data_IF_220656990024
#
_entry.id   IF_220656990024
#
_cell.length_a   1.000
_cell.length_b   1.000
_cell.length_c   1.000
_cell.angle_alpha   90.00
_cell.angle_beta   90.00
_cell.angle_gamma   90.00
#
_symmetry.space_group_name_H-M   'P 1'
#
loop_
_entity.id
_entity.type
_entity.pdbx_description
1 polymer ?
#
# COMPACT_ATOMS: atom_id res chain seq x y z
N UNK A 1 -20.14 -3.48 -14.20
CA UNK A 1 -18.86 -4.20 -14.30
C UNK A 1 -18.13 -3.25 -13.42
N UNK A 2 -16.91 -4.48 -12.79
CA UNK A 2 -16.27 -4.31 -11.84
C UNK A 2 -14.95 -3.59 -12.75
N UNK A 3 -14.50 -2.40 -13.22
CA UNK A 3 -13.62 -1.83 -13.94
C UNK A 3 -11.73 -2.26 -13.78
N UNK A 4 -11.21 -2.84 -14.70
CA UNK A 4 -10.05 -3.58 -14.96
C UNK A 4 -9.06 -2.87 -14.00
N UNK A 5 -7.93 -3.25 -13.06
CA UNK A 5 -6.69 -2.68 -12.95
C UNK A 5 -5.66 -3.49 -13.08
N UNK A 6 -4.22 -2.21 -13.07
CA UNK A 6 -3.35 -2.71 -13.32
C UNK A 6 -2.23 -1.96 -12.36
N UNK A 7 -1.39 -2.26 -11.91
CA UNK A 7 -0.29 -1.46 -11.22
C UNK A 7 1.22 -1.42 -11.95
N UNK A 8 1.46 -0.37 -11.70
CA UNK A 8 3.07 0.31 -12.07
C UNK A 8 4.11 1.21 -11.04
N UNK A 9 5.02 1.01 -11.17
CA UNK A 9 5.36 1.96 -10.19
C UNK A 9 5.46 3.71 -10.83
N UNK A 10 5.40 4.55 -9.40
CA UNK A 10 5.11 5.38 -9.25
C UNK A 10 6.12 6.14 -10.25
N UNK A 11 5.63 7.17 -10.81
CA UNK A 11 6.89 8.20 -11.80
C UNK A 11 6.44 9.38 -11.80
N UNK A 12 7.38 10.79 -11.89
CA UNK A 12 7.79 11.72 -11.92
C UNK A 12 6.69 12.69 -12.81
N UNK A 13 6.13 12.14 -13.77
CA UNK A 13 5.24 12.13 -14.64
C UNK A 13 3.70 12.53 -14.08
N UNK A 14 3.72 11.51 -12.72
CA UNK A 14 2.25 11.02 -11.91
C UNK A 14 1.86 12.40 -11.07
N UNK A 15 2.59 13.07 -11.30
CA UNK A 15 2.62 14.39 -9.90
C UNK A 15 1.31 15.06 -10.43
N UNK A 16 0.79 15.53 -11.72
CA UNK A 16 -0.10 16.38 -11.44
C UNK A 16 -1.34 15.87 -11.01
N UNK A 17 -1.62 14.66 -11.51
CA UNK A 17 -2.52 13.54 -11.75
C UNK A 17 -2.98 13.13 -9.85
N UNK A 18 -1.66 12.63 -9.55
CA UNK A 18 -1.24 12.14 -7.82
C UNK A 18 -1.61 12.85 -7.07
N UNK A 19 -1.44 14.55 -7.08
CA UNK A 19 -1.25 16.13 -6.51
C UNK A 19 -3.12 15.88 -6.17
N UNK A 20 -3.04 16.44 -7.18
CA UNK A 20 -4.97 16.37 -7.53
C UNK A 20 -6.03 15.43 -6.77
N UNK A 21 -5.76 13.83 -6.91
CA UNK A 21 -6.19 12.75 -6.36
C UNK A 21 -6.00 13.15 -4.68
N UNK A 22 -5.04 13.75 -4.40
CA UNK A 22 -4.91 13.30 -2.64
C UNK A 22 -5.55 14.61 -2.51
N UNK A 23 -5.12 15.44 -3.30
CA UNK A 23 -6.36 17.16 -2.42
C UNK A 23 -7.68 16.40 -2.41
N UNK A 24 -8.51 15.45 -3.39
CA UNK A 24 -9.74 15.50 -3.33
C UNK A 24 -9.95 14.55 -2.09
N UNK A 25 -8.74 13.79 -1.79
CA UNK A 25 -8.86 12.79 -0.30
C UNK A 25 -8.73 13.00 0.65
N UNK A 26 -8.45 14.25 0.91
CA UNK A 26 -7.75 14.50 1.95
C UNK A 26 -8.53 14.46 3.10
N UNK A 27 -9.93 14.44 3.36
CA UNK A 27 -10.85 14.17 4.43
C UNK A 27 -10.74 12.73 4.26
N UNK A 28 -11.28 11.92 3.88
CA UNK A 28 -11.07 10.61 3.24
C UNK A 28 -10.03 9.67 4.01
N UNK A 29 -8.60 10.53 3.77
CA UNK A 29 -7.67 9.19 4.23
C UNK A 29 -7.18 10.34 5.69
N UNK A 30 -8.44 11.52 6.81
CA UNK A 30 -7.75 11.24 7.77
C UNK A 30 -8.87 10.73 9.19
N UNK A 31 -7.79 10.05 9.65
CA UNK A 31 -7.13 10.55 10.56
C UNK A 31 -5.61 9.80 10.38
N UNK A 32 -5.65 8.53 8.92
CA UNK A 32 -4.96 6.90 8.91
C UNK A 32 -3.72 8.06 8.24
N UNK A 33 -3.43 8.41 6.97
CA UNK A 33 -2.80 8.59 6.46
C UNK A 33 -2.72 10.26 5.55
N UNK A 34 -1.13 10.62 6.05
CA UNK A 34 -1.15 11.85 4.82
C UNK A 34 -0.83 11.90 3.53
N UNK A 35 -1.30 11.72 2.65
CA UNK A 35 -0.51 11.56 0.99
C UNK A 35 0.38 12.78 0.63
N UNK A 36 0.97 12.47 -0.49
CA UNK A 36 1.58 13.91 -0.92
C UNK A 36 0.49 15.11 -1.84
N UNK A 37 0.44 15.94 -0.81
CA UNK A 37 -0.71 17.25 -1.50
C UNK A 37 -0.36 18.69 -2.07
N UNK A 38 1.05 18.29 -2.70
CA UNK A 38 2.36 19.60 -3.42
C UNK A 38 3.02 18.91 -3.63
N UNK A 39 4.19 19.51 -4.67
CA UNK A 39 5.04 19.28 -5.57
C UNK A 39 6.32 19.08 -5.11
N UNK A 40 6.68 19.50 -3.95
CA UNK A 40 7.77 19.32 -2.89
C UNK A 40 7.33 18.30 -2.09
N UNK A 41 6.53 17.48 -1.44
CA UNK A 41 5.82 16.78 -0.87
C UNK A 41 5.50 15.04 -1.77
N UNK A 42 5.27 15.50 -2.76
CA UNK A 42 5.18 14.12 -4.23
C UNK A 42 6.95 14.18 -4.31
N UNK A 43 7.91 14.94 -4.79
CA UNK A 43 9.55 14.79 -5.13
C UNK A 43 10.11 14.50 -4.31
N UNK A 44 10.03 14.37 -2.76
CA UNK A 44 10.51 13.57 -1.57
C UNK A 44 10.10 12.54 -1.42
N UNK A 45 8.69 11.92 -1.50
CA UNK A 45 7.87 11.17 -1.84
C UNK A 45 8.67 10.07 -3.23
N UNK A 46 8.79 10.62 -4.14
CA UNK A 46 9.40 9.76 -5.39
C UNK A 46 10.36 9.61 -4.93
N UNK A 47 11.23 10.54 -4.18
CA UNK A 47 12.98 10.10 -4.25
C UNK A 47 13.17 9.20 -3.29
N UNK A 48 12.12 8.76 -2.30
CA UNK A 48 12.53 7.76 -1.71
C UNK A 48 12.48 6.30 -2.07
N UNK A 49 11.93 6.53 -3.32
CA UNK A 49 11.60 4.82 -3.79
C UNK A 49 12.65 4.61 -4.57
N UNK A 50 13.54 3.87 -4.26
CA UNK A 50 15.44 3.42 -4.67
C UNK A 50 14.87 2.20 -5.58
N UNK A 51 13.52 1.61 -5.57
CA UNK A 51 13.63 0.18 -6.50
C UNK A 51 14.43 -0.71 -6.01
N UNK A 52 15.31 -0.92 -4.53
CA UNK A 52 15.63 -2.10 -3.73
C UNK A 52 15.02 -2.12 -2.92
N UNK A 53 14.72 -1.46 -1.91
CA UNK A 53 14.17 -1.50 -0.22
C UNK A 53 12.65 -0.64 -0.42
N UNK A 54 12.72 0.62 -0.88
CA UNK A 54 11.54 0.84 -1.29
C UNK A 54 10.58 0.81 -2.75
N UNK A 55 9.58 0.87 -3.03
CA UNK A 55 8.94 0.51 -3.75
C UNK A 55 7.85 1.09 -3.71
N UNK A 56 7.32 1.93 -4.89
CA UNK A 56 5.96 2.77 -4.79
C UNK A 56 5.01 2.25 -6.32
N UNK A 57 4.51 1.91 -5.90
CA UNK A 57 2.92 1.50 -7.05
C UNK A 57 2.04 2.09 -7.13
N UNK A 58 1.54 2.96 -8.29
CA UNK A 58 0.16 3.45 -8.30
C UNK A 58 -0.57 2.25 -9.08
N UNK A 59 -2.15 2.34 -8.35
CA UNK A 59 -3.10 1.55 -9.21
C UNK A 59 -3.70 2.24 -10.23
N UNK A 60 -4.08 1.76 -11.29
CA UNK A 60 -4.81 2.32 -12.48
C UNK A 60 -5.76 1.25 -12.80
N UNK A 61 -6.74 2.06 -13.31
CA UNK A 61 -7.98 1.65 -14.51
C UNK A 61 -7.65 1.85 -15.45
N UNK A 62 -7.31 0.64 -16.15
CA UNK A 62 -6.83 -0.17 -17.42
C UNK A 62 -7.87 0.61 -18.75
N UNK A 63 -8.70 1.00 -18.38
CA UNK A 63 -9.87 1.94 -19.75
C UNK A 63 -9.43 3.09 -19.59
N UNK A 64 -9.55 3.93 -18.59
CA UNK A 64 -9.08 5.49 -18.38
C UNK A 64 -7.70 5.87 -18.16
N UNK A 65 -7.04 4.83 -17.36
CA UNK A 65 -5.85 5.39 -17.05
C UNK A 65 -5.80 6.06 -15.74
N UNK A 66 -6.85 6.59 -15.19
CA UNK A 66 -7.12 7.11 -13.97
C UNK A 66 -6.34 6.19 -12.70
N UNK A 67 -5.82 7.24 -11.67
CA UNK A 67 -5.38 6.72 -10.58
C UNK A 67 -6.41 6.54 -9.17
N UNK A 68 -6.56 4.93 -8.86
CA UNK A 68 -7.85 4.73 -8.26
C UNK A 68 -6.94 4.79 -6.64
N UNK A 69 -5.22 4.77 -6.48
CA UNK A 69 -4.60 4.31 -5.54
C UNK A 69 -3.11 4.73 -5.72
N UNK A 70 -2.75 4.49 -4.40
CA UNK A 70 -0.94 4.57 -4.33
C UNK A 70 -0.76 2.78 -3.24
N UNK A 71 0.33 1.87 -3.39
CA UNK A 71 0.70 1.02 -2.48
C UNK A 71 1.99 1.11 -2.57
N UNK A 72 2.47 0.73 -1.37
CA UNK A 72 4.18 1.19 -1.20
C UNK A 72 4.45 0.23 -0.64
N UNK A 73 5.16 -0.55 -1.16
CA UNK A 73 6.29 -1.98 -0.43
C UNK A 73 7.54 -1.07 -0.12
N UNK A 74 7.53 -1.12 1.16
CA UNK A 74 8.66 -0.11 2.06
C UNK A 74 9.97 -1.22 2.89
N UNK A 75 11.32 -0.32 3.33
CA UNK A 75 11.92 -1.32 4.43
C UNK A 75 11.59 -3.14 3.72
N UNK A 76 12.14 -2.97 2.55
CA UNK A 76 12.54 -4.78 2.33
C UNK A 76 13.39 -4.78 2.27
N UNK A 77 13.71 -6.27 3.22
CA UNK A 77 15.00 -6.64 3.55
C UNK A 77 15.01 -8.05 3.04
N UNK A 78 16.19 -8.60 1.99
CA UNK A 78 16.11 -9.90 1.66
C UNK A 78 17.11 -10.64 2.35
N UNK A 79 17.79 -11.62 1.77
CA UNK A 79 18.68 -12.24 2.72
C UNK A 79 17.60 -13.77 3.40
N UNK A 80 17.85 -13.94 4.83
CA UNK A 80 17.50 -15.00 5.69
C UNK A 80 15.93 -13.82 6.05
N UNK A 81 15.98 -13.16 5.75
CA UNK A 81 14.16 -12.44 6.39
C UNK A 81 13.13 -12.37 5.28
N UNK A 82 13.56 -11.90 4.13
CA UNK A 82 12.79 -11.61 3.10
C UNK A 82 11.34 -11.21 3.00
N UNK A 83 11.45 -9.45 3.81
CA UNK A 83 10.38 -9.23 4.27
C UNK A 83 10.31 -7.80 4.09
N UNK A 84 9.11 -7.11 4.07
CA UNK A 84 8.81 -5.78 3.69
C UNK A 84 7.52 -5.34 4.27
N UNK A 85 7.53 -4.22 4.44
CA UNK A 85 5.95 -3.49 4.68
C UNK A 85 5.07 -2.52 3.92
N UNK A 86 4.14 -3.06 3.59
CA UNK A 86 2.91 -2.60 2.70
C UNK A 86 2.58 -1.41 3.72
N UNK A 87 2.09 0.03 3.10
CA UNK A 87 1.58 1.18 3.04
C UNK A 87 0.80 1.38 2.08
N UNK A 88 -0.37 1.55 1.65
CA UNK A 88 -1.63 1.67 1.00
C UNK A 88 -2.73 2.20 1.16
N UNK A 89 -3.35 3.54 0.26
CA UNK A 89 -4.36 3.91 0.14
C UNK A 89 -5.15 4.09 -1.12
N UNK A 90 -6.56 4.01 -0.97
CA UNK A 90 -7.58 4.37 -2.15
C UNK A 90 -7.52 5.92 -2.44
N UNK A 91 -7.44 6.47 -3.38
CA UNK A 91 -8.17 8.03 -3.84
C UNK A 91 -9.76 7.98 -3.82
N UNK A 92 -10.28 9.13 -3.18
CA UNK A 92 -11.13 9.77 -3.57
C UNK A 92 -12.28 9.54 -4.59
N UNK A 93 -13.43 8.57 -4.35
CA UNK A 93 -14.04 8.15 -5.81
C UNK A 93 -13.82 6.63 -5.92
N UNK A 94 -12.95 6.04 -5.59
CA UNK A 94 -12.71 5.11 -5.98
C UNK A 94 -12.60 3.39 -5.32
N UNK A 95 -13.12 4.17 -3.88
CA UNK A 95 -13.31 3.30 -2.74
C UNK A 95 -14.60 1.97 -3.16
N UNK A 96 -14.52 0.83 -2.34
CA UNK A 96 -15.69 0.17 -2.51
C UNK A 96 -15.39 -0.51 -4.00
N UNK A 97 -15.08 -0.38 -4.35
CA UNK A 97 -15.07 -0.77 -5.64
C UNK A 97 -14.22 -2.08 -6.08
N UNK A 98 -13.08 -2.16 -4.99
CA UNK A 98 -12.29 -3.72 -4.97
C UNK A 98 -11.46 -3.55 -5.90
N UNK A 99 -11.33 -1.92 -6.50
CA UNK A 99 -9.50 -1.54 -7.17
C UNK A 99 -8.18 -2.04 -6.25
N UNK A 100 -8.38 -1.70 -4.72
CA UNK A 100 -7.31 -1.56 -3.86
C UNK A 100 -7.05 -3.31 -3.77
N UNK A 101 -8.03 -3.86 -3.55
CA UNK A 101 -8.19 -5.69 -3.37
C UNK A 101 -7.21 -6.37 -4.37
N UNK A 102 -7.65 -5.77 -5.31
CA UNK A 102 -6.80 -5.74 -6.78
C UNK A 102 -5.24 -5.70 -7.09
N UNK A 103 -5.41 -4.40 -6.42
CA UNK A 103 -3.80 -3.30 -6.69
C UNK A 103 -2.89 -4.40 -5.58
N UNK A 104 -3.39 -4.25 -4.65
CA UNK A 104 -2.64 -5.16 -3.14
C UNK A 104 -2.50 -6.46 -3.60
N UNK A 105 -3.27 -7.26 -4.25
CA UNK A 105 -3.16 -8.99 -5.05
C UNK A 105 -1.74 -8.83 -5.57
N UNK A 106 -1.96 -8.00 -7.02
CA UNK A 106 -0.91 -7.65 -7.72
C UNK A 106 0.49 -6.99 -7.17
N UNK A 107 0.01 -6.36 -6.52
CA UNK A 107 1.67 -5.98 -5.66
C UNK A 107 2.18 -7.32 -4.65
N UNK A 108 1.43 -8.23 -4.48
CA UNK A 108 1.55 -9.16 -3.15
C UNK A 108 2.59 -10.10 -4.56
N UNK A 109 1.90 -10.36 -5.37
CA UNK A 109 2.08 -11.28 -6.11
C UNK A 109 3.98 -10.81 -6.91
N UNK A 110 4.13 -9.42 -7.09
CA UNK A 110 5.24 -9.31 -7.60
C UNK A 110 6.02 -8.72 -6.47
N UNK A 111 6.06 -8.94 -5.10
CA UNK A 111 6.97 -9.30 -4.00
C UNK A 111 7.31 -10.52 -3.90
N UNK A 112 6.27 -11.57 -4.08
CA UNK A 112 6.68 -12.91 -3.96
C UNK A 112 7.46 -13.35 -5.19
N UNK A 113 7.10 -12.84 -5.91
CA UNK A 113 7.53 -13.32 -7.58
C UNK A 113 9.11 -12.97 -8.59
N UNK A 114 8.88 -11.17 -7.87
CA UNK A 114 10.06 -10.91 -8.78
C UNK A 114 11.10 -10.68 -7.85
N UNK A 115 10.65 -10.28 -6.33
CA UNK A 115 11.53 -9.81 -5.30
C UNK A 115 12.00 -10.83 -4.43
N UNK A 116 11.14 -11.76 -4.73
CA UNK A 116 11.47 -13.52 -4.06
C UNK A 116 11.27 -13.12 -2.34
N UNK A 117 10.25 -12.16 -1.94
CA UNK A 117 10.01 -12.20 -0.42
C UNK A 117 9.31 -13.52 -0.28
N UNK A 118 9.44 -13.48 1.25
CA UNK A 118 8.56 -14.54 1.92
C UNK A 118 7.61 -14.38 2.80
N UNK A 119 7.49 -12.54 2.81
CA UNK A 119 6.72 -12.53 4.18
C UNK A 119 6.51 -10.89 3.43
N UNK A 120 4.67 -10.53 3.56
CA UNK A 120 4.82 -8.87 3.62
C UNK A 120 3.88 -8.44 4.46
N UNK A 121 4.15 -7.51 5.16
CA UNK A 121 3.37 -7.13 6.70
C UNK A 121 2.77 -5.72 6.62
N UNK A 122 1.78 -5.70 7.23
CA UNK A 122 0.93 -4.57 6.79
C UNK A 122 0.69 -4.26 8.21
N UNK A 123 0.94 -2.82 8.74
CA UNK A 123 0.61 -2.00 10.39
C UNK A 123 -0.54 -1.01 9.64
N UNK A 124 -1.56 -1.82 11.04
CA UNK A 124 -3.21 -1.17 10.71
C UNK A 124 -3.84 -0.68 12.42
N UNK A 125 -4.08 0.79 12.00
CA UNK A 125 -4.73 1.10 13.55
C UNK A 125 -5.76 0.37 13.81
N UNK A 126 -5.74 -0.13 14.84
CA UNK A 126 -7.31 -0.95 15.53
C UNK A 126 -8.93 -0.27 15.12
N UNK A 127 -9.04 1.34 14.72
CA UNK A 127 -9.94 2.17 14.57
C UNK A 127 -10.33 1.80 13.02
N UNK A 128 -9.34 1.58 11.90
CA UNK A 128 -9.00 1.87 10.52
C UNK A 128 -9.76 0.44 9.86
N UNK A 129 -11.30 0.55 10.13
CA UNK A 129 -11.88 -1.02 9.52
C UNK A 129 -11.74 -1.13 8.48
N UNK A 130 -12.06 -0.13 7.29
CA UNK A 130 -12.00 -0.24 5.68
C UNK A 130 -10.26 -0.90 5.46
N UNK A 131 -9.67 -0.81 6.24
CA UNK A 131 -8.11 -0.64 5.94
C UNK A 131 -7.64 -2.73 6.24
N UNK A 132 -8.18 -3.02 7.67
CA UNK A 132 -8.73 -3.71 8.42
C UNK A 132 -9.99 -5.18 7.51
N UNK A 133 -10.32 -4.64 7.01
CA UNK A 133 -11.55 -5.81 5.93
C UNK A 133 -10.69 -5.71 4.86
N UNK A 134 -10.14 -4.76 4.08
CA UNK A 134 -8.84 -5.05 3.09
C UNK A 134 -8.01 -6.31 3.45
N UNK A 135 -7.14 -5.95 4.43
CA UNK A 135 -6.18 -7.06 4.37
C UNK A 135 -7.07 -8.47 4.76
N UNK A 136 -8.08 -8.45 5.34
CA UNK A 136 -8.35 -9.88 5.73
C UNK A 136 -8.86 -10.64 4.45
N UNK A 137 -9.61 -9.51 3.18
CA UNK A 137 -10.09 -10.07 2.08
C UNK A 137 -9.01 -10.13 0.88
N UNK A 138 -7.33 -10.35 1.47
CA UNK A 138 -6.51 -10.47 0.52
C UNK A 138 -5.59 -11.55 1.11
N UNK A 139 -5.85 -11.79 2.23
CA UNK A 139 -5.65 -13.36 3.05
C UNK A 139 -4.35 -13.15 3.86
N UNK A 140 -3.99 -11.93 4.34
CA UNK A 140 -3.60 -11.53 5.73
C UNK A 140 -4.52 -12.10 6.89
N UNK A 141 -3.22 -12.57 7.97
CA UNK A 141 -3.58 -12.58 8.96
C UNK A 141 -2.99 -11.84 10.09
N UNK A 142 -3.71 -11.97 10.71
CA UNK A 142 -3.42 -10.75 12.24
C UNK A 142 -2.45 -11.39 13.58
N UNK A 143 -1.22 -11.48 13.85
CA UNK A 143 -0.05 -11.64 14.25
C UNK A 143 -0.19 -11.13 15.74
N UNK A 144 -0.60 -9.93 16.08
CA UNK A 144 -0.28 -8.97 16.71
C UNK A 144 -0.96 -7.88 17.42
N UNK A 145 -1.04 -7.26 18.25
CA UNK A 145 -1.01 -5.49 19.09
C UNK A 145 0.36 -5.47 19.33
N UNK A 146 0.62 -3.82 18.54
CA UNK A 146 1.77 -3.35 19.56
C UNK A 146 1.55 -2.03 19.78
N UNK A 147 1.36 -1.66 20.99
CA UNK A 147 0.67 -0.37 21.41
C UNK A 147 1.87 0.54 21.71
N UNK A 148 2.21 1.69 21.28
CA UNK A 148 2.72 2.83 20.64
C UNK A 148 3.78 2.79 19.31
N UNK A 149 3.08 2.03 18.31
CA UNK A 149 4.35 1.40 17.59
C UNK A 149 4.90 2.56 16.54
N UNK A 150 4.02 2.71 15.59
CA UNK A 150 4.51 4.00 14.70
C UNK A 150 3.84 5.47 14.97
N UNK A 151 4.75 6.14 15.00
CA UNK A 151 4.46 7.79 14.52
C UNK A 151 4.11 8.61 13.90
N UNK A 152 2.66 8.56 14.16
CA UNK A 152 2.04 9.62 13.31
C UNK A 152 1.78 11.10 13.49
N UNK A 153 2.49 12.10 12.80
CA UNK A 153 2.38 13.34 12.99
C UNK A 153 3.28 13.13 14.48
N UNK A 154 2.89 13.77 15.46
CA UNK A 154 3.44 14.01 16.40
C UNK A 154 3.26 12.81 17.85
N UNK A 155 2.07 12.28 17.22
CA UNK A 155 1.79 11.10 18.36
C UNK A 155 2.17 9.49 17.81
N UNK A 156 2.74 8.66 18.71
CA UNK A 156 2.50 7.22 18.81
C UNK A 156 1.27 6.85 18.72
N UNK A 157 1.13 5.94 17.86
CA UNK A 157 0.10 5.50 17.81
C UNK A 157 -0.07 3.54 17.47
N UNK A 158 -1.11 3.06 18.18
CA UNK A 158 -1.35 1.77 18.57
C UNK A 158 -1.40 1.28 16.83
N UNK A 159 -0.75 -0.20 16.74
CA UNK A 159 -1.27 -0.68 15.71
C UNK A 159 -1.69 -2.49 15.56
N UNK A 160 -2.15 -3.01 14.77
CA UNK A 160 -2.59 -4.36 14.34
C UNK A 160 -1.56 -4.96 13.43
N UNK A 161 -0.41 -5.69 13.59
CA UNK A 161 -0.02 -6.47 12.90
C UNK A 161 -0.32 -7.55 12.29
N UNK A 162 -0.25 -7.16 10.56
CA UNK A 162 -1.47 -8.33 10.02
C UNK A 162 -0.20 -9.10 8.64
N UNK A 163 -0.14 -9.94 8.78
CA UNK A 163 0.92 -10.88 7.11
C UNK A 163 0.23 -11.36 6.60
N UNK A 164 0.76 -11.12 5.60
CA UNK A 164 0.14 -12.57 4.54
C UNK A 164 2.21 -12.96 3.73
N UNK A 165 2.08 -14.40 4.08
CA UNK A 165 3.09 -15.51 3.58
C UNK A 165 3.16 -16.35 2.62
N UNK A 166 4.16 -16.35 2.23
CA UNK A 166 4.33 -16.63 1.02
C UNK A 166 3.99 -18.63 0.84
N UNK A 167 2.34 -19.10 0.36
CA UNK A 167 2.15 -19.96 0.30
C UNK A 167 3.37 -21.03 -0.14
N UNK A 168 3.69 -22.10 0.62
CA UNK A 168 5.04 -23.40 0.11
C UNK A 168 4.04 -23.84 -0.69
N UNK A 169 5.32 -24.07 -1.91
CA UNK A 169 4.48 -24.97 -3.24
C UNK A 169 4.52 -26.15 -2.32
N UNK A 170 3.18 -27.19 -2.31
CA UNK A 170 2.95 -28.02 -1.85
C UNK A 170 4.19 -28.92 -2.63
N UNK A 171 5.30 -29.21 -1.60
CA UNK A 171 6.33 -30.27 -1.72
C UNK A 171 5.04 -31.86 -1.99
N UNK A 172 4.68 -32.39 -3.16
CA UNK A 172 4.54 -33.98 -3.57
C UNK A 172 5.81 -34.37 -3.17
#
# INVERSE_FOLDING_TARGET
MSQSVAIRAVEASDQQAFIAAALRSREFHRPWISAPCDKAAFARYVARLDGKNNFGFVVVLTESGELAGAINLTNVVYGVFQSGYLGYFAFAGYEGHGHMKRGLSLVARYAFRQLKLHRLEANIQPANMSSLALVRSCGFSKEGYSPAYLKLGVRWRDHERWALVRSRPNSA
#
